data_IF_433515841351
#
_entry.id   IF_433515841351
#
_cell.length_a   1.000
_cell.length_b   1.000
_cell.length_c   1.000
_cell.angle_alpha   90.00
_cell.angle_beta   90.00
_cell.angle_gamma   90.00
#
_symmetry.space_group_name_H-M   'P 1'
#
loop_
_entity.id
_entity.type
_entity.pdbx_description
1 polymer ?
#
# COMPACT_ATOMS: atom_id res chain seq x y z
N UNK A 1 6.21 -11.19 -4.65
CA UNK A 1 6.71 -9.54 -5.15
C UNK A 1 8.69 -10.13 -4.43
N UNK A 2 9.46 -9.40 -4.78
CA UNK A 2 11.48 -9.63 -4.71
C UNK A 2 11.32 -7.80 -4.03
N UNK A 3 12.52 -7.97 -3.75
CA UNK A 3 13.11 -6.86 -3.55
C UNK A 3 12.90 -5.47 -4.35
N UNK A 4 13.50 -6.36 -6.06
CA UNK A 4 13.51 -5.23 -7.07
C UNK A 4 12.34 -5.06 -7.37
N UNK A 5 11.60 -5.44 -7.69
CA UNK A 5 9.92 -5.64 -7.90
C UNK A 5 9.13 -4.39 -7.00
N UNK A 6 9.49 -4.65 -5.35
CA UNK A 6 9.24 -3.37 -4.29
C UNK A 6 9.30 -2.17 -5.08
N UNK A 7 10.94 -2.01 -5.43
CA UNK A 7 11.56 -0.60 -5.36
C UNK A 7 11.17 -0.14 -6.57
N UNK A 8 10.38 -1.31 -7.96
CA UNK A 8 9.81 -0.69 -8.82
C UNK A 8 8.76 -0.58 -8.52
N UNK A 9 7.86 -1.08 -7.56
CA UNK A 9 6.47 -0.19 -7.27
C UNK A 9 6.19 0.85 -6.49
N UNK A 10 7.28 1.02 -5.45
CA UNK A 10 7.33 2.52 -4.36
C UNK A 10 8.15 3.61 -5.56
N UNK A 11 8.96 3.49 -6.82
CA UNK A 11 9.12 4.38 -7.80
C UNK A 11 7.95 4.53 -8.78
N UNK A 12 7.06 3.58 -8.47
CA UNK A 12 5.91 3.71 -9.59
C UNK A 12 4.75 4.72 -9.18
N UNK A 13 4.98 4.84 -7.50
CA UNK A 13 3.81 5.80 -7.01
C UNK A 13 2.34 5.33 -6.12
N UNK A 14 1.86 5.04 -5.90
CA UNK A 14 0.64 5.15 -5.45
C UNK A 14 -0.37 4.99 -6.78
N UNK A 15 -0.92 3.42 -7.10
CA UNK A 15 -1.49 3.64 -8.58
C UNK A 15 -2.69 3.15 -7.78
N UNK A 16 -3.79 3.26 -8.71
CA UNK A 16 -5.41 2.96 -8.13
C UNK A 16 -5.21 1.59 -7.33
N UNK A 17 -4.51 1.23 -8.08
CA UNK A 17 -4.51 -0.39 -7.50
C UNK A 17 -3.16 -0.78 -6.53
N UNK A 18 -2.44 0.02 -6.09
CA UNK A 18 -1.69 -0.21 -5.16
C UNK A 18 -1.48 1.20 -3.84
N UNK A 19 -1.75 0.77 -2.53
CA UNK A 19 -1.86 1.95 -1.61
C UNK A 19 -0.37 1.38 -0.69
N UNK A 20 -0.07 3.10 -0.39
CA UNK A 20 1.09 2.74 0.53
C UNK A 20 0.68 3.22 1.88
N UNK A 21 1.20 2.86 2.76
CA UNK A 21 0.77 2.94 4.50
C UNK A 21 2.09 2.82 5.25
N UNK A 22 2.56 4.14 5.49
CA UNK A 22 3.44 4.14 6.84
C UNK A 22 2.66 3.16 8.06
N UNK A 23 1.50 3.38 8.71
CA UNK A 23 1.61 2.60 9.88
C UNK A 23 -0.38 2.46 9.55
N UNK A 24 -0.70 1.64 10.01
CA UNK A 24 -2.47 1.61 10.57
C UNK A 24 -2.50 1.87 12.30
N UNK A 25 -3.01 3.25 12.48
CA UNK A 25 -2.97 3.00 13.92
C UNK A 25 -4.46 2.37 14.31
N UNK A 26 -5.40 1.80 13.97
CA UNK A 26 -6.70 1.42 14.10
C UNK A 26 -6.74 0.36 13.25
N UNK A 27 -7.14 -0.94 13.43
CA UNK A 27 -7.54 -2.30 12.97
C UNK A 27 -9.02 -2.14 11.97
N UNK A 28 -9.91 -1.20 12.60
CA UNK A 28 -11.13 -0.95 11.73
C UNK A 28 -10.81 -0.10 10.33
N UNK A 29 -9.86 0.60 10.69
CA UNK A 29 -9.15 1.65 9.67
C UNK A 29 -8.62 0.39 7.99
N UNK A 30 -7.82 -0.64 9.01
CA UNK A 30 -7.16 -1.94 7.94
C UNK A 30 -8.78 -2.24 7.53
N UNK A 31 -9.50 -2.77 7.97
CA UNK A 31 -10.42 -3.71 7.85
C UNK A 31 -11.69 -2.82 6.48
N UNK A 32 -11.56 -1.33 6.75
CA UNK A 32 -12.34 -0.58 6.20
C UNK A 32 -11.57 -0.19 4.83
N UNK A 33 -10.23 -0.31 4.64
CA UNK A 33 -9.30 -0.35 3.60
C UNK A 33 -9.55 -1.86 2.74
N UNK A 34 -9.46 -3.24 3.11
CA UNK A 34 -9.44 -4.26 2.94
C UNK A 34 -11.08 -4.20 2.43
N UNK A 35 -11.67 -4.10 2.71
CA UNK A 35 -13.22 -4.23 2.08
C UNK A 35 -13.38 -3.54 1.13
N UNK A 36 -13.07 -2.28 0.95
CA UNK A 36 -13.10 -1.33 -0.20
C UNK A 36 -12.07 -1.77 -1.59
N UNK A 37 -11.08 -2.62 -0.83
CA UNK A 37 -10.27 -3.40 -1.95
C UNK A 37 -10.91 -4.49 -2.58
N UNK A 38 -11.34 -5.54 -1.67
CA UNK A 38 -12.10 -6.68 -1.89
C UNK A 38 -13.71 -6.16 -2.87
N UNK A 39 -14.11 -4.83 -2.37
CA UNK A 39 -15.14 -5.01 -3.14
C UNK A 39 -14.46 -3.93 -4.53
N UNK A 40 -13.48 -3.49 -4.82
CA UNK A 40 -13.22 -2.88 -6.36
C UNK A 40 -12.06 -4.65 -6.73
N UNK A 41 -11.42 -3.81 -7.90
CA UNK A 41 -10.44 -5.03 -8.58
C UNK A 41 -9.77 -5.73 -7.79
N UNK A 42 -9.62 -5.59 -6.87
CA UNK A 42 -8.49 -5.91 -5.75
C UNK A 42 -7.02 -4.93 -5.84
N UNK A 43 -6.33 -5.71 -5.25
CA UNK A 43 -4.66 -5.00 -5.28
C UNK A 43 -4.01 -5.02 -4.17
N UNK A 44 -3.07 -4.41 -3.95
CA UNK A 44 -1.56 -4.35 -3.08
C UNK A 44 -1.58 -3.34 -2.26
N UNK A 45 -2.05 -3.55 -0.50
CA UNK A 45 -1.39 -2.68 0.64
C UNK A 45 -0.10 -3.41 0.47
N UNK A 46 0.86 -2.01 0.93
CA UNK A 46 2.10 -1.87 1.09
C UNK A 46 2.09 -1.42 2.37
N UNK A 47 2.21 -2.06 3.76
CA UNK A 47 2.31 -1.31 4.96
C UNK A 47 4.08 -0.66 5.02
N UNK A 48 4.52 0.43 6.17
CA UNK A 48 5.87 0.55 6.01
C UNK A 48 6.43 1.02 5.37
N UNK A 49 5.56 1.81 4.07
CA UNK A 49 6.06 2.95 3.06
C UNK A 49 5.64 4.41 3.08
N UNK A 50 6.05 5.23 3.12
CA UNK A 50 5.79 6.62 3.19
C UNK A 50 4.94 6.69 2.69
N UNK A 51 4.02 7.48 2.09
CA UNK A 51 3.05 8.01 0.66
C UNK A 51 4.17 9.23 0.46
N UNK A 52 4.49 10.19 1.07
CA UNK A 52 4.96 11.41 0.42
C UNK A 52 6.70 11.33 0.35
N UNK A 53 7.67 10.38 0.69
CA UNK A 53 8.63 9.79 -0.31
C UNK A 53 8.60 8.26 0.06
N UNK A 54 9.54 8.22 -1.21
CA UNK A 54 9.78 6.33 -1.47
C UNK A 54 10.91 5.12 -0.74
N UNK A 55 10.46 6.27 0.11
CA UNK A 55 11.73 5.95 1.51
C UNK A 55 11.25 4.84 2.32
N UNK A 56 11.93 3.50 2.43
CA UNK A 56 10.75 2.88 3.25
C UNK A 56 12.12 2.89 4.82
N UNK A 57 10.75 3.08 6.03
CA UNK A 57 11.39 3.03 7.17
C UNK A 57 11.61 2.00 8.07
#
# INVERSE_FOLDING_TARGET
>A
MNCEELSIRIKKREDSRTQFKERFSSIDALSAEIAAFANSEGGDIIIGVSNEMGEIQ
#
